data_IF_585699579361
#
_entry.id   IF_585699579361
#
_cell.length_a   1.000
_cell.length_b   1.000
_cell.length_c   1.000
_cell.angle_alpha   90.00
_cell.angle_beta   90.00
_cell.angle_gamma   90.00
#
_symmetry.space_group_name_H-M   'P 1'
#
loop_
_entity.id
_entity.type
_entity.pdbx_description
1 polymer ?
#
# COMPACT_ATOMS: atom_id res chain seq x y z
N UNK A 1 1.72 -2.98 -17.01
CA UNK A 1 1.98 -4.02 -15.82
C UNK A 1 2.09 -3.42 -14.80
N UNK A 2 2.14 -3.88 -13.68
CA UNK A 2 2.53 -2.99 -12.56
C UNK A 2 3.65 -4.60 -11.73
N UNK A 3 4.05 -3.79 -10.48
CA UNK A 3 5.21 -4.28 -9.65
C UNK A 3 4.23 -4.29 -8.28
N UNK A 4 4.63 -5.48 -6.99
CA UNK A 4 4.20 -4.90 -5.59
C UNK A 4 5.24 -5.16 -5.14
N UNK A 5 5.15 -4.90 -4.32
CA UNK A 5 6.71 -4.77 -2.88
C UNK A 5 5.70 -4.50 -1.81
N UNK A 6 6.26 -5.40 -0.97
CA UNK A 6 5.81 -5.53 0.83
C UNK A 6 7.18 -5.67 1.72
N UNK A 7 6.79 -4.35 2.55
CA UNK A 7 7.79 -4.06 3.51
C UNK A 7 6.73 -4.26 5.50
N UNK A 8 7.03 -5.69 5.74
CA UNK A 8 6.14 -5.79 6.82
C UNK A 8 6.66 -6.73 8.13
N UNK A 9 6.50 -5.41 8.98
CA UNK A 9 7.49 -6.10 10.30
C UNK A 9 6.99 -7.55 10.86
N UNK A 10 7.82 -8.06 11.26
CA UNK A 10 7.43 -8.95 12.22
C UNK A 10 6.32 -9.05 13.55
N UNK A 11 6.38 -8.06 14.08
CA UNK A 11 5.52 -8.06 14.96
C UNK A 11 4.30 -7.46 14.88
N UNK A 12 4.02 -7.06 13.26
CA UNK A 12 2.53 -6.88 12.63
C UNK A 12 1.93 -8.17 12.46
N UNK A 13 2.23 -9.68 12.35
CA UNK A 13 1.94 -10.53 12.29
C UNK A 13 0.93 -10.92 13.23
N UNK A 14 1.41 -10.43 14.50
CA UNK A 14 0.48 -10.42 15.63
C UNK A 14 -1.11 -9.75 15.53
N UNK A 15 -1.02 -9.00 15.06
CA UNK A 15 -2.82 -8.57 14.97
C UNK A 15 -3.24 -9.00 14.39
N UNK A 16 -4.69 -9.29 14.46
CA UNK A 16 -5.44 -9.50 13.25
C UNK A 16 -6.04 -8.31 12.59
N UNK A 17 -6.50 -8.43 11.30
CA UNK A 17 -7.26 -7.04 10.57
C UNK A 17 -8.01 -7.61 9.72
N UNK A 18 -9.03 -6.83 9.70
CA UNK A 18 -10.32 -7.79 8.83
C UNK A 18 -9.76 -7.92 7.60
N UNK A 19 -10.41 -8.73 7.19
CA UNK A 19 -10.04 -9.46 5.73
C UNK A 19 -10.92 -8.29 4.28
N UNK A 20 -10.00 -8.46 3.27
CA UNK A 20 -10.43 -6.94 2.19
C UNK A 20 -10.13 -5.70 2.88
N UNK A 21 -9.66 -5.41 3.44
CA UNK A 21 -9.76 -3.64 4.11
C UNK A 21 -8.60 -3.16 2.73
N UNK A 22 -7.43 -3.87 2.61
CA UNK A 22 -6.62 -3.43 1.42
C UNK A 22 -6.90 -3.60 0.03
N UNK A 23 -7.83 -4.44 -0.03
CA UNK A 23 -8.51 -4.53 -1.19
C UNK A 23 -9.41 -2.91 -2.47
N UNK A 24 -10.01 -2.13 -1.38
CA UNK A 24 -10.61 -1.03 -2.03
C UNK A 24 -9.16 0.05 -2.47
N UNK A 25 -8.26 -0.02 -1.40
CA UNK A 25 -6.96 0.83 -1.59
C UNK A 25 -6.14 0.63 -2.79
N UNK A 26 -5.89 -0.65 -2.59
CA UNK A 26 -5.30 -1.28 -3.98
C UNK A 26 -6.06 -0.95 -5.46
N UNK A 27 -7.34 -1.52 -5.29
CA UNK A 27 -7.91 -1.10 -6.71
C UNK A 27 -7.96 0.51 -7.05
N UNK A 28 -8.04 1.21 -6.24
CA UNK A 28 -8.27 2.48 -6.53
C UNK A 28 -6.53 3.33 -7.07
N UNK A 29 -5.69 2.83 -6.30
CA UNK A 29 -4.17 3.31 -6.76
C UNK A 29 -3.91 2.28 -8.02
N UNK A 30 -4.87 1.51 -8.62
CA UNK A 30 -4.58 0.27 -10.05
C UNK A 30 -5.36 1.02 -10.70
N UNK A 31 -6.45 1.86 -10.73
CA UNK A 31 -7.89 2.53 -11.76
C UNK A 31 -7.33 3.75 -11.45
N UNK A 32 -7.18 4.45 -10.60
CA UNK A 32 -6.50 6.03 -10.82
C UNK A 32 -5.00 6.35 -10.77
N UNK A 33 -4.22 5.57 -10.45
CA UNK A 33 -2.85 5.84 -10.11
C UNK A 33 -2.33 5.02 -11.43
N UNK A 34 -2.27 3.67 -12.06
CA UNK A 34 -1.57 3.30 -12.94
C UNK A 34 -1.85 2.91 -14.23
N UNK A 35 -3.19 2.50 -14.07
CA UNK A 35 -3.67 2.34 -15.32
C UNK A 35 -3.81 3.00 -16.62
N UNK A 36 -4.41 4.59 -16.39
CA UNK A 36 -3.88 5.64 -17.16
C UNK A 36 -2.63 6.15 -17.56
N UNK A 37 -1.86 5.45 -16.74
CA UNK A 37 -0.29 6.48 -16.77
C UNK A 37 0.60 5.77 -18.31
N UNK A 38 0.02 4.96 -18.27
CA UNK A 38 0.74 3.87 -19.74
C UNK A 38 2.44 3.83 -19.11
N UNK A 39 2.34 3.48 -18.02
CA UNK A 39 4.24 2.96 -17.42
C UNK A 39 3.73 1.95 -16.31
N UNK A 40 5.25 1.61 -16.13
CA UNK A 40 5.19 0.45 -15.31
C UNK A 40 4.88 1.67 -14.03
N UNK A 41 4.01 0.41 -12.84
CA UNK A 41 4.14 1.38 -11.93
C UNK A 41 4.05 0.34 -10.89
N UNK A 42 4.64 0.73 -9.53
CA UNK A 42 4.51 -0.13 -8.18
C UNK A 42 3.56 0.27 -7.21
N UNK A 43 2.71 -0.85 -6.46
CA UNK A 43 2.05 -0.71 -5.16
C UNK A 43 3.14 -1.05 -4.16
N UNK A 44 3.37 -0.35 -3.52
CA UNK A 44 3.96 -0.62 -2.29
C UNK A 44 3.36 -0.99 -1.11
N UNK A 45 3.42 -1.44 -0.01
CA UNK A 45 2.38 -2.13 0.81
C UNK A 45 3.41 -2.17 1.94
N UNK A 46 3.11 -1.64 3.06
CA UNK A 46 3.90 -1.24 4.13
C UNK A 46 3.15 -1.50 5.61
N UNK A 47 3.71 -2.23 6.43
CA UNK A 47 2.89 -2.04 7.94
C UNK A 47 3.99 -1.76 8.89
N UNK A 48 3.50 -1.29 9.70
CA UNK A 48 4.59 -0.96 10.61
C UNK A 48 3.60 -0.59 12.23
N UNK A 49 4.30 -1.41 13.15
CA UNK A 49 3.86 -0.54 14.89
C UNK A 49 4.47 0.77 14.86
N UNK A 50 3.83 1.41 14.90
CA UNK A 50 3.93 3.30 15.30
C UNK A 50 3.54 3.16 16.83
N UNK A 51 4.37 3.28 17.90
CA UNK A 51 4.11 3.09 18.87
C UNK A 51 3.07 4.19 19.39
N UNK A 52 2.69 5.50 19.07
CA UNK A 52 1.56 6.33 18.84
C UNK A 52 2.10 7.63 17.08
N UNK A 53 0.93 7.22 16.50
CA UNK A 53 0.53 8.90 15.72
C UNK A 53 0.74 7.95 14.24
N UNK A 54 -0.66 8.01 13.67
CA UNK A 54 -1.14 7.69 12.42
C UNK A 54 -0.97 8.74 11.55
N UNK A 55 -0.09 8.45 10.66
CA UNK A 55 0.60 9.43 9.29
C UNK A 55 -0.13 9.16 8.09
N UNK A 56 -0.87 9.66 7.41
CA UNK A 56 -0.72 9.36 5.95
C UNK A 56 0.69 10.00 5.15
N UNK A 57 1.26 9.60 4.30
CA UNK A 57 1.84 10.01 3.26
C UNK A 57 1.86 9.71 1.97
N UNK A 58 1.67 10.52 0.90
CA UNK A 58 1.45 10.73 -0.27
C UNK A 58 2.91 10.81 -0.97
N UNK A 59 3.50 10.51 -1.88
CA UNK A 59 4.67 11.02 -2.56
C UNK A 59 4.48 10.19 -4.38
N UNK A 60 4.76 11.68 -4.65
CA UNK A 60 4.86 11.58 -6.27
C UNK A 60 6.11 11.44 -6.66
N UNK A 61 6.44 10.82 -7.50
CA UNK A 61 8.30 11.19 -7.71
C UNK A 61 7.48 10.93 -9.87
N UNK A 62 8.26 12.14 -9.99
CA UNK A 62 8.31 12.42 -11.77
C UNK A 62 8.94 11.09 -12.39
#
# INVERSE_FOLDING_TARGET
>A
MFEVEYTIEEDVYKYPILRFILQPLVENALYHGIRDSGRKGIIAIGAYLKEIMYSFRILFQN
#
